data_IF_124486696592
#
_entry.id   IF_124486696592
#
_cell.length_a   1.000
_cell.length_b   1.000
_cell.length_c   1.000
_cell.angle_alpha   90.00
_cell.angle_beta   90.00
_cell.angle_gamma   90.00
#
_symmetry.space_group_name_H-M   'P 1'
#
loop_
_entity.id
_entity.type
_entity.pdbx_description
1 polymer ?
#
# COMPACT_ATOMS: atom_id res chain seq x y z
N UNK A 1 -5.09 32.10 8.79
CA UNK A 1 -3.82 31.02 10.44
C UNK A 1 -4.10 29.41 9.64
N UNK A 2 -4.73 29.17 8.48
CA UNK A 2 -5.36 28.28 8.27
C UNK A 2 -4.55 27.29 7.62
N UNK A 3 -2.97 27.43 7.47
CA UNK A 3 -2.35 26.46 6.78
C UNK A 3 -1.66 24.99 7.21
N UNK A 4 -1.92 25.52 8.88
CA UNK A 4 -1.53 24.83 9.67
C UNK A 4 -1.98 23.63 9.65
N UNK A 5 -3.42 23.74 10.42
CA UNK A 5 -4.29 22.71 10.20
C UNK A 5 -4.59 22.14 9.14
N UNK A 6 -4.75 22.45 8.35
CA UNK A 6 -4.96 21.76 6.80
C UNK A 6 -3.81 20.44 6.41
N UNK A 7 -2.48 21.02 7.09
CA UNK A 7 -1.61 19.98 6.69
C UNK A 7 -1.76 18.94 7.69
N UNK A 8 -2.12 19.17 9.14
CA UNK A 8 -2.30 18.21 10.41
C UNK A 8 -3.81 17.23 9.77
N UNK A 9 -5.01 17.75 9.41
CA UNK A 9 -6.10 16.68 8.72
C UNK A 9 -5.26 16.16 7.57
N UNK A 10 -4.41 16.43 6.69
CA UNK A 10 -4.28 15.67 5.48
C UNK A 10 -3.12 14.72 5.91
N UNK A 11 -2.30 14.96 7.37
CA UNK A 11 -1.37 13.84 7.86
C UNK A 11 -2.47 12.93 8.65
N UNK A 12 -2.90 12.74 8.89
CA UNK A 12 -4.28 12.17 9.78
C UNK A 12 -4.97 11.01 8.80
N UNK A 13 -5.28 11.89 7.75
CA UNK A 13 -6.28 10.79 6.92
C UNK A 13 -5.01 10.44 6.08
N UNK A 14 -3.88 10.36 5.88
CA UNK A 14 -2.86 9.88 5.08
C UNK A 14 -3.08 8.63 6.29
N UNK A 15 -2.51 8.54 7.32
CA UNK A 15 -2.29 7.75 8.39
C UNK A 15 -3.38 6.94 8.54
N UNK A 16 -5.09 7.01 8.91
CA UNK A 16 -6.29 6.32 9.05
C UNK A 16 -5.85 5.44 7.52
N UNK A 17 -5.82 5.95 6.43
CA UNK A 17 -5.59 5.07 5.06
C UNK A 17 -4.39 4.36 4.97
N UNK A 18 -3.25 4.21 5.52
CA UNK A 18 -2.17 3.63 5.83
C UNK A 18 -2.55 2.02 6.91
N UNK A 19 -3.27 2.48 7.56
CA UNK A 19 -3.59 1.35 8.72
C UNK A 19 -4.37 0.54 8.11
N UNK A 20 -5.63 0.98 7.17
CA UNK A 20 -6.78 0.50 6.61
C UNK A 20 -5.89 -0.25 5.64
N UNK A 21 -4.86 -0.22 4.32
CA UNK A 21 -4.28 -1.05 3.33
C UNK A 21 -3.65 -1.82 4.13
N UNK A 22 -3.05 -1.73 4.95
CA UNK A 22 -1.82 -2.69 6.03
C UNK A 22 -3.16 -3.72 6.66
N UNK A 23 -4.51 -3.40 7.43
CA UNK A 23 -5.08 -4.57 7.47
C UNK A 23 -5.62 -5.19 6.41
N UNK A 24 -6.65 -4.28 5.34
CA UNK A 24 -6.52 -5.53 4.07
C UNK A 24 -5.30 -6.21 3.52
N UNK A 25 -4.05 -5.70 3.73
CA UNK A 25 -3.05 -6.88 2.87
C UNK A 25 -3.01 -7.90 3.86
N UNK A 26 -2.74 -7.56 5.33
CA UNK A 26 -2.94 -8.81 6.03
C UNK A 26 -4.16 -10.06 6.14
N UNK A 27 -5.10 -9.13 5.97
CA UNK A 27 -6.32 -10.13 5.74
C UNK A 27 -6.40 -10.95 4.40
N UNK A 28 -5.85 -10.48 3.22
CA UNK A 28 -5.26 -11.44 2.22
C UNK A 28 -4.49 -11.88 2.16
N UNK A 29 -3.36 -12.03 3.05
CA UNK A 29 -2.05 -12.56 3.25
C UNK A 29 -2.81 -14.43 4.27
N UNK A 30 -3.90 -14.25 5.23
CA UNK A 30 -4.27 -14.77 6.25
C UNK A 30 -5.53 -15.86 5.54
N UNK A 31 -6.09 -15.05 3.99
CA UNK A 31 -7.08 -16.07 2.94
C UNK A 31 -5.55 -16.83 2.50
N UNK A 32 -5.00 -16.80 2.01
CA UNK A 32 -3.40 -17.43 1.06
C UNK A 32 -3.20 -18.35 1.69
N UNK A 33 -3.00 -18.25 2.98
CA UNK A 33 -2.56 -19.08 4.03
C UNK A 33 -3.28 -20.37 4.36
N UNK A 34 -5.00 -20.11 3.84
CA UNK A 34 -5.83 -21.35 4.31
C UNK A 34 -5.79 -22.20 2.69
N UNK A 35 -4.89 -21.67 2.02
CA UNK A 35 -4.49 -22.16 0.48
C UNK A 35 -3.90 -23.71 0.97
N UNK A 36 -3.57 -24.65 0.36
CA UNK A 36 -2.70 -25.78 0.13
C UNK A 36 -1.47 -24.68 -0.23
N UNK A 37 -0.02 -25.72 0.31
CA UNK A 37 1.10 -25.42 -0.05
C UNK A 37 1.80 -25.42 -1.41
N UNK A 38 1.02 -25.97 -2.25
CA UNK A 38 1.19 -26.54 -3.66
C UNK A 38 0.58 -25.60 -4.52
N UNK A 39 -0.27 -24.76 -3.80
CA UNK A 39 -1.12 -23.75 -4.97
C UNK A 39 0.41 -22.88 -5.38
N UNK A 40 0.86 -22.70 -6.93
CA UNK A 40 1.29 -21.75 -7.29
C UNK A 40 1.26 -20.36 -7.27
N UNK A 41 -0.48 -20.03 -7.52
CA UNK A 41 -1.13 -18.88 -7.15
C UNK A 41 -0.98 -18.36 -5.94
N UNK A 42 -1.25 -19.06 -4.54
CA UNK A 42 -1.03 -18.90 -2.84
C UNK A 42 0.62 -18.42 -2.70
N UNK A 43 1.40 -19.01 -3.37
CA UNK A 43 3.01 -18.68 -3.25
C UNK A 43 3.22 -17.88 -4.43
N UNK A 44 2.83 -17.36 -4.76
CA UNK A 44 3.07 -15.84 -5.96
C UNK A 44 2.57 -14.80 -5.45
N UNK A 45 1.00 -15.12 -4.71
CA UNK A 45 0.21 -14.20 -4.49
C UNK A 45 0.72 -13.24 -2.61
N UNK A 46 1.18 -14.45 -2.01
CA UNK A 46 2.58 -14.08 -1.04
C UNK A 46 3.16 -13.13 -0.76
N UNK A 47 4.27 -13.77 -2.27
CA UNK A 47 5.31 -12.89 -2.65
C UNK A 47 4.86 -11.17 -3.20
N UNK A 48 3.87 -11.52 -3.95
CA UNK A 48 3.13 -9.95 -4.33
C UNK A 48 3.03 -9.33 -2.78
N UNK A 49 2.42 -9.90 -1.94
CA UNK A 49 1.48 -9.71 -0.51
C UNK A 49 2.81 -8.75 -0.19
N UNK A 50 3.56 -9.38 0.14
CA UNK A 50 4.80 -9.23 0.38
C UNK A 50 5.58 -7.69 0.54
N UNK A 51 5.79 -8.02 -0.89
CA UNK A 51 6.12 -6.59 -1.58
C UNK A 51 5.45 -5.69 -1.53
N UNK A 52 3.86 -5.21 -1.61
CA UNK A 52 2.98 -4.02 -1.19
C UNK A 52 3.36 -3.72 0.15
N UNK A 53 3.82 -4.58 1.17
CA UNK A 53 4.14 -4.26 2.60
C UNK A 53 5.56 -3.75 2.50
N UNK A 54 6.33 -3.97 2.18
CA UNK A 54 7.79 -3.39 1.98
C UNK A 54 7.59 -2.22 1.45
N UNK A 55 6.82 -1.81 0.39
CA UNK A 55 6.99 -0.58 -0.40
C UNK A 55 6.05 0.14 -0.22
N UNK A 56 4.92 -0.13 1.11
CA UNK A 56 4.29 0.76 2.06
C UNK A 56 5.17 1.55 2.97
N UNK A 57 5.82 0.62 3.70
CA UNK A 57 6.73 0.99 4.69
C UNK A 57 7.82 1.96 4.12
N UNK A 58 8.41 2.07 3.05
CA UNK A 58 8.82 3.46 2.07
C UNK A 58 8.42 4.54 2.68
N UNK A 59 9.00 5.55 3.19
CA UNK A 59 8.66 6.93 3.18
C UNK A 59 9.48 7.82 2.28
N UNK A 60 7.99 8.08 1.61
CA UNK A 60 8.14 9.02 0.14
C UNK A 60 7.82 10.27 0.88
N UNK A 61 9.04 11.31 0.03
CA UNK A 61 8.82 12.70 -0.67
C UNK A 61 7.59 12.94 -1.02
N UNK A 62 7.25 14.31 -0.71
CA UNK A 62 5.93 13.98 -1.91
C UNK A 62 6.35 14.54 -3.41
N UNK A 63 7.76 14.96 -3.99
CA UNK A 63 7.97 14.82 -5.33
C UNK A 63 8.18 13.41 -5.88
N UNK A 64 8.69 12.47 -5.11
CA UNK A 64 8.30 11.02 -5.47
C UNK A 64 7.19 10.54 -5.35
N UNK A 65 6.24 10.64 -4.86
CA UNK A 65 4.66 10.49 -4.84
C UNK A 65 4.14 10.59 -5.96
N UNK A 66 4.70 12.03 -6.58
CA UNK A 66 3.82 12.30 -7.76
C UNK A 66 4.65 11.84 -9.34
N UNK A 67 5.59 11.65 -8.93
CA UNK A 67 6.48 10.81 -9.97
C UNK A 67 5.73 9.59 -10.16
N UNK A 68 5.72 8.80 -8.90
CA UNK A 68 5.21 7.68 -9.11
C UNK A 68 3.50 7.58 -9.64
N UNK A 69 2.77 8.28 -8.97
CA UNK A 69 1.53 8.83 -10.06
C UNK A 69 2.08 9.00 -11.42
N UNK A 70 2.90 9.49 -11.96
CA UNK A 70 2.77 10.04 -12.98
C UNK A 70 3.15 8.66 -14.17
N UNK A 71 4.00 7.84 -13.50
CA UNK A 71 4.54 6.26 -14.16
C UNK A 71 3.28 5.90 -13.87
N UNK A 72 2.87 5.91 -13.17
CA UNK A 72 1.74 4.55 -13.11
C UNK A 72 0.10 5.19 -14.38
N UNK A 73 -0.19 6.42 -14.41
CA UNK A 73 -0.60 7.15 -15.64
C UNK A 73 -0.12 6.80 -16.67
N UNK A 74 1.20 6.52 -17.13
CA UNK A 74 1.56 6.53 -18.14
C UNK A 74 1.57 4.74 -18.46
N UNK A 75 1.29 3.90 -17.39
CA UNK A 75 1.26 2.25 -17.21
C UNK A 75 -0.28 1.79 -17.60
N UNK A 76 -1.51 2.99 -17.86
CA UNK A 76 -2.89 2.09 -18.20
C UNK A 76 -2.98 1.11 -19.21
N UNK A 77 -2.98 0.11 -18.45
CA UNK A 77 -3.46 -1.10 -19.41
C UNK A 77 -4.80 -1.53 -19.85
#
# INVERSE_FOLDING_TARGET
>A
MDTRVSTQLKSELKQVGYEEKTAAVHDEMKRMNRLPANSTYATHRLRVLNKILQLMSIQRTAAQDQELELLFAGLSL
#
